data_IF_875761152945
#
_entry.id   IF_875761152945
#
_cell.length_a   1.000
_cell.length_b   1.000
_cell.length_c   1.000
_cell.angle_alpha   90.00
_cell.angle_beta   90.00
_cell.angle_gamma   90.00
#
_symmetry.space_group_name_H-M   'P 1'
#
loop_
_entity.id
_entity.type
_entity.pdbx_description
1 polymer ?
#
# COMPACT_ATOMS: atom_id res chain seq x y z
N UNK A 1 4.57 20.41 -6.95
CA UNK A 1 2.77 19.96 -6.94
C UNK A 1 3.32 18.49 -7.61
N UNK A 2 4.38 18.25 -8.87
CA UNK A 2 4.52 16.74 -9.23
C UNK A 2 5.09 15.89 -8.44
N UNK A 3 5.81 16.25 -7.14
CA UNK A 3 6.67 15.44 -6.05
C UNK A 3 5.52 15.12 -5.71
N UNK A 4 4.52 15.65 -5.02
CA UNK A 4 3.36 15.17 -3.93
C UNK A 4 2.38 14.13 -4.46
N UNK A 5 2.09 14.75 -5.93
CA UNK A 5 1.14 13.53 -6.75
C UNK A 5 2.39 12.25 -6.90
N UNK A 6 3.01 12.39 -7.33
CA UNK A 6 4.06 10.91 -7.74
C UNK A 6 3.69 10.21 -6.40
N UNK A 7 4.02 10.94 -5.13
CA UNK A 7 4.57 9.95 -3.61
C UNK A 7 2.86 9.78 -3.48
N UNK A 8 1.42 10.09 -3.79
CA UNK A 8 -0.13 10.00 -3.74
C UNK A 8 -0.32 8.72 -4.51
N UNK A 9 0.24 8.77 -5.82
CA UNK A 9 0.30 7.66 -6.59
C UNK A 9 1.24 6.08 -6.20
N UNK A 10 2.18 5.97 -5.86
CA UNK A 10 2.59 5.51 -5.23
C UNK A 10 2.49 4.99 -4.22
N UNK A 11 1.74 5.44 -3.13
CA UNK A 11 1.45 5.11 -2.02
C UNK A 11 -0.01 4.17 -2.76
N UNK A 12 -0.30 4.25 -3.64
CA UNK A 12 -1.84 3.58 -4.46
C UNK A 12 -3.18 3.15 -2.94
N UNK A 13 -3.24 3.81 -2.10
CA UNK A 13 -4.20 3.83 -1.25
C UNK A 13 -5.52 3.04 -1.22
N UNK A 14 -5.86 2.93 -1.86
CA UNK A 14 -7.23 1.97 -2.73
C UNK A 14 -7.03 0.94 -2.90
N UNK A 15 -5.69 0.51 -3.82
CA UNK A 15 -6.18 -1.08 -3.87
C UNK A 15 -5.45 -1.20 -2.38
N UNK A 16 -4.74 -0.74 -1.79
CA UNK A 16 -4.40 -1.27 -0.62
C UNK A 16 -4.98 -1.80 0.44
N UNK A 17 -6.17 -0.58 0.57
CA UNK A 17 -7.05 -0.91 1.42
C UNK A 17 -8.23 -2.10 0.77
N UNK A 18 -8.63 -2.07 -0.47
CA UNK A 18 -9.50 -2.80 -1.27
C UNK A 18 -9.06 -4.74 -0.79
N UNK A 19 -7.63 -4.98 -0.49
CA UNK A 19 -7.68 -6.01 -0.60
C UNK A 19 -7.33 -6.22 1.30
N UNK A 20 -7.36 -5.60 2.00
CA UNK A 20 -7.33 -5.96 3.18
C UNK A 20 -8.65 -5.41 3.83
N UNK A 21 -9.51 -4.61 3.64
CA UNK A 21 -10.79 -4.38 4.07
C UNK A 21 -11.39 -5.57 4.67
N UNK A 22 -11.57 -7.13 4.05
CA UNK A 22 -12.26 -7.91 4.52
C UNK A 22 -11.74 -8.06 5.74
N UNK A 23 -10.39 -8.26 6.17
CA UNK A 23 -9.84 -8.69 7.29
C UNK A 23 -10.72 -7.61 8.53
N UNK A 24 -10.24 -6.51 8.02
CA UNK A 24 -10.85 -5.29 8.68
C UNK A 24 -12.28 -5.43 9.31
N UNK A 25 -13.18 -5.83 8.01
CA UNK A 25 -15.06 -5.85 8.34
C UNK A 25 -15.02 -7.81 9.57
N UNK A 26 -14.14 -8.34 9.35
CA UNK A 26 -14.12 -9.60 10.26
C UNK A 26 -14.36 -9.43 11.48
N UNK A 27 -13.13 -8.89 11.82
CA UNK A 27 -12.06 -8.57 12.87
C UNK A 27 -12.45 -7.79 13.90
N UNK A 28 -13.49 -6.58 13.88
CA UNK A 28 -13.58 -5.17 14.31
C UNK A 28 -14.34 -4.44 13.58
N UNK A 29 -15.09 -5.00 13.00
CA UNK A 29 -16.26 -3.64 11.64
C UNK A 29 -15.44 -2.30 11.35
N UNK A 30 -16.51 -1.77 12.01
CA UNK A 30 -16.03 -0.40 11.08
C UNK A 30 -15.26 0.75 12.54
N UNK A 31 -15.35 0.08 13.55
CA UNK A 31 -14.25 0.97 14.61
C UNK A 31 -13.17 1.08 14.57
N UNK A 32 -12.80 -0.77 14.20
CA UNK A 32 -11.41 -1.21 13.80
C UNK A 32 -10.87 -0.64 12.92
N UNK A 33 -11.46 -0.37 11.52
CA UNK A 33 -11.02 0.24 10.56
C UNK A 33 -10.69 1.69 10.77
N UNK A 34 -11.49 2.45 11.30
CA UNK A 34 -11.23 4.16 11.74
C UNK A 34 -10.55 4.30 12.54
N UNK A 35 -10.45 3.45 14.11
CA UNK A 35 -9.47 4.02 14.87
C UNK A 35 -8.33 3.52 14.87
N UNK A 36 -8.15 2.14 13.75
CA UNK A 36 -7.30 1.55 13.02
C UNK A 36 -6.44 2.28 12.09
N UNK A 37 -6.85 3.35 11.58
CA UNK A 37 -6.36 3.99 10.35
C UNK A 37 -6.28 5.43 11.02
N UNK A 38 -6.80 6.23 12.04
CA UNK A 38 -6.26 7.35 12.95
C UNK A 38 -4.74 7.33 13.53
N UNK A 39 -4.90 6.27 14.71
CA UNK A 39 -3.70 5.74 15.10
C UNK A 39 -2.52 5.61 14.32
N UNK A 40 -2.75 4.86 13.10
CA UNK A 40 -1.71 4.45 12.15
C UNK A 40 -1.10 5.72 11.39
N UNK A 41 -1.98 6.86 11.19
CA UNK A 41 -1.58 8.08 10.51
C UNK A 41 -1.24 8.94 11.61
N UNK A 42 -1.33 8.87 12.99
CA UNK A 42 -0.45 9.56 13.45
C UNK A 42 0.85 9.11 13.85
N UNK A 43 1.22 7.94 13.79
CA UNK A 43 2.18 6.96 14.25
C UNK A 43 3.18 7.06 13.05
N UNK A 44 2.62 7.47 11.62
CA UNK A 44 3.10 7.47 10.63
C UNK A 44 3.73 8.69 10.26
N UNK A 45 3.17 9.94 10.46
CA UNK A 45 2.97 11.02 10.47
C UNK A 45 4.50 11.52 11.72
N UNK A 46 4.48 10.57 12.72
CA UNK A 46 5.78 11.09 13.78
C UNK A 46 6.95 10.42 12.98
N UNK A 47 7.15 9.12 12.66
CA UNK A 47 8.22 8.20 11.97
C UNK A 47 8.46 9.61 11.00
N UNK A 48 7.43 10.13 9.89
CA UNK A 48 7.72 11.05 8.86
C UNK A 48 8.63 12.14 9.84
N UNK A 49 8.11 12.81 10.65
CA UNK A 49 8.33 14.34 10.95
C UNK A 49 10.02 13.54 11.70
N UNK A 50 10.16 12.77 12.12
CA UNK A 50 11.48 12.58 12.65
C UNK A 50 12.56 12.04 11.48
N UNK A 51 12.11 11.65 10.31
CA UNK A 51 13.27 11.59 8.98
C UNK A 51 13.22 12.62 8.52
N UNK A 52 12.05 13.49 8.16
CA UNK A 52 11.93 14.88 7.93
C UNK A 52 13.02 15.44 8.33
N UNK A 53 13.34 15.66 9.56
CA UNK A 53 14.64 16.43 10.56
C UNK A 53 16.02 15.75 10.24
N UNK A 54 16.05 14.43 10.32
CA UNK A 54 17.82 13.54 9.74
C UNK A 54 17.55 14.56 8.18
N UNK A 55 16.56 13.86 7.18
CA UNK A 55 16.93 14.76 5.75
C UNK A 55 17.30 16.16 5.95
N UNK A 56 16.71 17.20 6.56
CA UNK A 56 16.87 18.43 6.72
C UNK A 56 18.34 18.69 7.14
N UNK A 57 18.79 17.93 7.87
CA UNK A 57 20.14 18.24 9.19
C UNK A 57 21.00 17.93 7.42
N UNK A 58 20.83 16.44 7.08
CA UNK A 58 21.93 15.51 6.51
C UNK A 58 21.19 15.29 4.70
N UNK A 59 21.55 16.46 3.64
CA UNK A 59 20.91 16.48 2.71
C UNK A 59 22.28 15.37 1.72
N UNK A 60 21.94 14.07 1.94
CA UNK A 60 23.04 13.40 1.65
C UNK A 60 22.50 12.18 0.97
N UNK A 61 22.65 12.09 -0.45
CA UNK A 61 22.42 11.13 -1.65
C UNK A 61 22.41 9.76 -0.69
N UNK A 62 23.02 9.37 0.13
CA UNK A 62 23.11 8.21 0.44
C UNK A 62 22.14 7.57 1.29
N UNK A 63 20.99 8.13 1.43
CA UNK A 63 19.53 7.25 1.78
C UNK A 63 19.78 6.40 3.51
N UNK A 64 18.90 5.81 3.63
CA UNK A 64 18.73 5.36 4.89
C UNK A 64 19.91 5.06 5.64
N UNK A 65 20.71 4.20 4.94
CA UNK A 65 22.01 3.24 5.79
C UNK A 65 22.41 4.27 5.59
N UNK A 66 22.88 5.38 5.33
CA UNK A 66 24.16 6.33 5.46
C UNK A 66 23.85 7.32 6.37
N UNK A 67 22.04 7.53 6.76
CA UNK A 67 21.91 8.51 7.80
C UNK A 67 21.98 7.27 8.94
N UNK A 68 22.24 6.06 8.96
CA UNK A 68 22.01 5.14 10.00
C UNK A 68 23.84 4.80 10.37
N UNK A 69 24.62 5.08 9.61
CA UNK A 69 26.00 5.44 9.62
C UNK A 69 26.31 6.12 10.61
N UNK A 70 26.30 7.39 10.20
CA UNK A 70 26.33 9.29 10.15
C UNK A 70 25.64 9.29 11.86
N UNK A 71 24.44 8.68 12.32
CA UNK A 71 24.08 8.95 13.67
C UNK A 71 24.49 7.91 14.54
N UNK A 72 25.49 7.18 14.20
CA UNK A 72 26.06 6.26 14.94
C UNK A 72 27.39 6.05 15.35
N UNK A 73 27.95 6.08 16.47
CA UNK A 73 29.22 5.68 17.04
C UNK A 73 30.09 5.34 16.03
N UNK A 74 31.66 5.81 15.30
CA UNK A 74 32.29 5.68 14.53
C UNK A 74 32.50 3.75 14.64
N UNK A 75 32.64 3.16 16.05
CA UNK A 75 32.67 2.01 15.98
C UNK A 75 31.34 1.04 16.01
N UNK A 76 30.13 1.62 15.67
CA UNK A 76 29.16 1.00 15.08
C UNK A 76 28.38 1.03 14.10
N UNK A 77 29.40 2.10 13.54
CA UNK A 77 28.87 2.68 12.10
C UNK A 77 28.39 1.47 11.22
N UNK A 78 29.78 0.72 11.07
CA UNK A 78 29.84 -0.13 9.66
C UNK A 78 28.78 -1.21 10.37
N UNK A 79 28.23 -1.56 11.53
CA UNK A 79 26.87 -2.40 12.09
C UNK A 79 25.76 -2.31 11.91
N UNK A 80 25.43 -1.05 12.21
CA UNK A 80 23.94 -0.09 11.87
C UNK A 80 24.08 0.03 10.69
N UNK A 81 24.75 0.70 9.55
CA UNK A 81 24.63 0.87 8.09
C UNK A 81 24.44 -0.29 7.73
N UNK A 82 25.37 -1.49 7.87
CA UNK A 82 24.39 -2.45 6.95
C UNK A 82 23.57 -3.33 7.41
N UNK A 83 22.67 -2.92 9.13
CA UNK A 83 21.68 -3.52 8.93
C UNK A 83 20.38 -3.05 8.48
N UNK A 84 20.49 -1.60 8.34
CA UNK A 84 19.82 -0.85 7.59
C UNK A 84 19.48 -0.98 6.42
N UNK A 85 20.60 -1.21 5.91
CA UNK A 85 20.72 -1.49 4.12
C UNK A 85 20.24 -2.78 3.80
N UNK A 86 20.60 -3.76 4.82
CA UNK A 86 20.02 -5.14 4.77
C UNK A 86 18.42 -5.11 4.90
N UNK A 87 17.63 -4.21 5.89
CA UNK A 87 16.75 -4.45 6.29
C UNK A 87 15.66 -3.48 5.03
N UNK A 88 16.20 -2.32 4.62
CA UNK A 88 15.53 -1.41 3.49
C UNK A 88 15.66 -2.29 2.21
N UNK A 89 16.60 -3.03 1.73
CA UNK A 89 16.39 -4.00 0.73
C UNK A 89 15.32 -4.88 0.85
N UNK A 90 15.69 -5.97 1.58
CA UNK A 90 14.51 -6.96 1.76
C UNK A 90 12.77 -6.21 2.24
N UNK A 91 12.73 -5.47 2.87
CA UNK A 91 11.52 -4.57 3.09
C UNK A 91 10.98 -4.19 1.15
N UNK A 92 11.87 -3.67 0.71
CA UNK A 92 11.60 -3.22 -0.73
C UNK A 92 11.16 -4.44 -1.58
N UNK A 93 12.14 -5.13 -0.99
CA UNK A 93 11.46 -6.58 -1.88
C UNK A 93 10.09 -7.02 -1.68
N UNK A 94 10.22 -7.13 -0.53
CA UNK A 94 8.74 -8.22 0.30
C UNK A 94 7.66 -7.45 -0.31
N UNK A 95 7.63 -5.45 -0.27
CA UNK A 95 6.86 -4.63 -0.68
C UNK A 95 6.27 -5.02 -2.11
N UNK A 96 7.47 -5.27 -3.15
CA UNK A 96 6.76 -5.52 -4.63
C UNK A 96 6.42 -6.90 -4.46
N UNK A 97 6.43 -7.82 -3.75
CA UNK A 97 5.67 -9.22 -4.16
C UNK A 97 4.50 -8.59 -3.40
N UNK A 98 4.26 -8.15 -1.83
CA UNK A 98 3.09 -7.90 -1.69
C UNK A 98 1.99 -7.30 -2.51
N UNK A 99 2.37 -6.15 -3.30
CA UNK A 99 1.54 -5.67 -4.00
C UNK A 99 1.58 -6.68 -4.90
N UNK A 100 2.56 -7.30 -6.10
CA UNK A 100 2.07 -8.63 -7.22
C UNK A 100 1.26 -8.92 -6.79
N UNK A 101 1.15 -10.05 -5.58
CA UNK A 101 0.22 -10.99 -4.60
C UNK A 101 -1.33 -10.11 -5.13
N UNK A 102 -1.18 -9.20 -4.36
CA UNK A 102 -2.60 -8.20 -3.74
C UNK A 102 -3.36 -8.06 -5.30
N UNK A 103 -2.46 -7.90 -6.40
CA UNK A 103 -2.80 -7.36 -7.66
C UNK A 103 -2.73 -8.66 -8.62
N UNK A 104 -2.37 -9.83 -8.00
CA UNK A 104 -2.97 -11.06 -8.78
C UNK A 104 -4.51 -11.51 -8.43
N UNK A 105 -4.94 -11.33 -6.93
CA UNK A 105 -5.77 -11.52 -6.31
C UNK A 105 -6.60 -10.68 -6.81
N UNK A 106 -6.61 -9.57 -7.31
CA UNK A 106 -7.51 -8.33 -7.41
C UNK A 106 -8.07 -9.23 -9.35
N UNK A 107 -7.21 -8.83 -9.62
CA UNK A 107 -7.14 -9.67 -11.24
C UNK A 107 -7.92 -11.10 -11.44
N UNK A 108 -7.90 -11.83 -10.72
CA UNK A 108 -8.63 -13.31 -10.23
C UNK A 108 -10.28 -13.00 -9.96
N UNK A 109 -10.31 -11.90 -9.27
CA UNK A 109 -11.65 -11.30 -8.54
C UNK A 109 -12.56 -11.19 -9.87
N UNK A 110 -11.78 -10.66 -10.73
CA UNK A 110 -12.65 -9.66 -12.06
C UNK A 110 -13.77 -10.63 -12.71
N UNK A 111 -13.17 -11.97 -13.40
CA UNK A 111 -13.89 -13.28 -13.63
C UNK A 111 -14.80 -13.57 -12.88
N UNK A 112 -14.93 -13.65 -11.81
CA UNK A 112 -15.83 -14.23 -10.37
C UNK A 112 -17.02 -13.02 -10.38
N UNK A 113 -16.96 -11.71 -10.55
CA UNK A 113 -17.95 -11.27 -10.79
C UNK A 113 -18.84 -11.39 -11.79
N UNK A 114 -18.71 -12.45 -13.14
CA UNK A 114 -19.19 -12.60 -14.35
C UNK A 114 -19.45 -13.98 -14.46
N UNK A 115 -19.05 -14.69 -14.06
CA UNK A 115 -19.38 -16.47 -13.64
C UNK A 115 -18.84 -16.91 -12.16
N UNK A 116 -20.13 -16.83 -11.27
CA UNK A 116 -19.73 -17.53 -9.93
C UNK A 116 -19.37 -18.74 -9.78
N UNK A 117 -19.31 -19.53 -11.23
CA UNK A 117 -18.31 -20.69 -11.07
C UNK A 117 -17.29 -21.41 -11.03
N UNK A 118 -16.15 -19.89 -11.50
CA UNK A 118 -14.96 -19.96 -11.63
C UNK A 118 -14.54 -19.11 -10.15
N UNK A 119 -13.73 -20.66 -9.37
CA UNK A 119 -13.04 -20.65 -8.03
C UNK A 119 -12.10 -20.42 -8.37
N UNK A 120 -11.05 -18.89 -8.25
CA UNK A 120 -9.76 -18.67 -8.23
C UNK A 120 -8.77 -20.09 -8.07
N UNK A 121 -8.40 -21.37 -8.26
CA UNK A 121 -7.17 -22.04 -7.63
C UNK A 121 -6.02 -21.23 -7.40
N UNK A 122 -5.71 -21.83 -6.05
CA UNK A 122 -4.59 -21.46 -5.35
C UNK A 122 -3.02 -21.77 -6.26
N UNK A 123 -2.66 -22.01 -7.55
CA UNK A 123 -2.12 -22.45 -8.59
C UNK A 123 -2.26 -21.22 -9.76
N UNK A 124 -3.70 -20.26 -9.56
CA UNK A 124 -3.54 -19.67 -10.93
C UNK A 124 -3.14 -18.44 -10.68
N UNK A 125 -3.56 -18.40 -8.78
CA UNK A 125 -3.05 -16.68 -8.22
C UNK A 125 -1.04 -17.11 -8.93
N UNK A 126 -0.60 -17.74 -8.22
CA UNK A 126 0.80 -18.10 -8.35
C UNK A 126 1.25 -17.78 -9.55
N UNK A 127 0.57 -18.13 -10.68
CA UNK A 127 0.81 -18.23 -12.55
C UNK A 127 0.78 -16.38 -12.58
N UNK A 128 -0.56 -16.32 -12.29
CA UNK A 128 -0.61 -14.18 -12.38
C UNK A 128 0.38 -13.88 -12.06
N UNK A 129 1.16 -13.66 -10.52
CA UNK A 129 1.53 -13.94 -9.92
C UNK A 129 3.33 -13.38 -10.39
N UNK A 130 3.40 -14.45 -11.08
CA UNK A 130 4.57 -14.54 -11.54
C UNK A 130 4.52 -13.61 -13.14
N UNK A 131 3.83 -13.45 -13.96
CA UNK A 131 3.57 -13.47 -14.94
C UNK A 131 3.34 -11.76 -14.74
N UNK A 132 2.77 -10.91 -13.77
CA UNK A 132 2.92 -9.42 -13.30
C UNK A 132 4.25 -9.09 -12.65
N UNK A 133 5.15 -9.92 -12.22
CA UNK A 133 6.14 -9.50 -12.18
C UNK A 133 7.55 -9.97 -13.02
N UNK A 134 7.12 -10.42 -14.34
CA UNK A 134 7.84 -10.53 -14.96
C UNK A 134 7.72 -9.00 -15.89
N UNK A 135 6.18 -9.22 -15.87
CA UNK A 135 5.63 -7.55 -16.41
C UNK A 135 6.18 -6.66 -15.94
N UNK A 136 6.42 -6.33 -15.23
CA UNK A 136 7.21 -5.39 -14.34
C UNK A 136 8.77 -5.05 -14.71
N UNK A 137 9.43 -6.62 -14.36
CA UNK A 137 10.66 -6.47 -14.93
C UNK A 137 10.94 -6.43 -16.51
N UNK A 138 10.16 -6.67 -17.92
CA UNK A 138 10.20 -6.26 -18.66
C UNK A 138 9.99 -4.67 -19.11
N UNK A 139 9.14 -4.09 -18.58
CA UNK A 139 8.41 -2.62 -18.33
C UNK A 139 9.92 -1.41 -17.93
N UNK A 140 10.47 -2.50 -16.55
CA UNK A 140 11.92 -1.54 -16.10
C UNK A 140 13.15 -2.01 -16.73
N UNK A 141 13.21 -3.09 -17.57
CA UNK A 141 14.22 -3.51 -18.61
C UNK A 141 14.16 -2.29 -19.66
N UNK A 142 13.31 -2.15 -20.74
CA UNK A 142 12.78 -1.90 -22.15
C UNK A 142 12.02 -0.47 -21.82
N UNK A 143 11.27 0.08 -21.26
CA UNK A 143 10.24 0.93 -21.47
C UNK A 143 10.41 2.00 -19.84
N UNK A 144 12.16 2.42 -19.48
CA UNK A 144 12.44 3.37 -18.84
C UNK A 144 11.62 4.97 -19.16
N UNK A 145 11.26 4.86 -20.64
CA UNK A 145 10.89 6.04 -21.14
C UNK A 145 9.36 5.85 -21.16
N UNK A 146 8.68 4.85 -21.26
CA UNK A 146 7.47 4.88 -20.74
C UNK A 146 6.63 5.18 -19.57
N UNK A 147 7.36 4.72 -18.35
CA UNK A 147 7.24 4.62 -17.17
C UNK A 147 6.58 5.81 -16.67
N UNK A 148 7.21 6.93 -16.91
CA UNK A 148 6.99 8.51 -16.79
C UNK A 148 5.50 8.73 -16.98
N UNK A 149 4.83 8.69 -18.51
CA UNK A 149 4.29 8.87 -18.80
C UNK A 149 2.71 7.55 -18.01
N UNK A 150 3.30 6.61 -17.66
CA UNK A 150 2.37 5.32 -16.88
C UNK A 150 2.30 5.84 -15.80
N UNK A 151 3.09 6.52 -15.02
CA UNK A 151 2.67 6.67 -13.70
C UNK A 151 1.55 8.07 -13.67
N UNK A 152 2.00 9.39 -14.75
CA UNK A 152 1.06 10.41 -14.83
C UNK A 152 -0.18 9.46 -14.85
N UNK A 153 -0.44 8.68 -15.70
CA UNK A 153 -1.57 7.83 -16.12
C UNK A 153 -2.31 7.63 -14.60
N UNK A 154 -1.63 6.57 -13.91
CA UNK A 154 -1.73 6.06 -12.68
C UNK A 154 -2.49 7.08 -11.31
N UNK A 155 -1.75 8.51 -11.48
CA UNK A 155 -1.86 9.37 -10.50
C UNK A 155 -3.11 9.88 -11.01
N UNK A 156 -3.64 10.31 -12.32
CA UNK A 156 -5.52 10.32 -12.83
C UNK A 156 -6.22 9.29 -12.21
N UNK A 157 -5.57 7.71 -12.95
CA UNK A 157 -6.50 6.52 -12.65
C UNK A 157 -6.62 6.29 -11.34
N UNK A 158 -5.94 6.55 -9.88
CA UNK A 158 -5.98 6.42 -8.70
C UNK A 158 -7.36 7.71 -8.11
N UNK A 159 -6.97 8.87 -8.40
CA UNK A 159 -7.73 10.13 -7.88
C UNK A 159 -8.77 10.17 -8.40
N UNK A 160 -9.53 9.25 -9.87
CA UNK A 160 -10.68 8.93 -10.41
C UNK A 160 -11.64 7.85 -9.57
N UNK A 161 -10.81 6.64 -9.44
CA UNK A 161 -11.08 5.75 -8.93
C UNK A 161 -11.82 5.61 -6.98
N UNK A 162 -10.89 6.91 -6.59
CA UNK A 162 -11.35 7.34 -5.00
C UNK A 162 -12.92 7.92 -5.37
N UNK A 163 -12.96 9.26 -6.18
CA UNK A 163 -14.47 9.37 -6.78
C UNK A 163 -15.59 8.66 -7.05
N UNK A 164 -15.25 7.95 -7.69
CA UNK A 164 -16.07 7.08 -8.30
C UNK A 164 -16.71 6.10 -7.05
N UNK A 165 -15.77 5.18 -6.43
CA UNK A 165 -16.16 4.65 -5.21
C UNK A 165 -16.63 5.22 -4.57
N UNK A 166 -16.67 6.45 -3.89
CA UNK A 166 -16.65 7.32 -3.26
C UNK A 166 -18.70 7.30 -3.50
N UNK A 167 -18.75 8.13 -4.90
CA UNK A 167 -19.98 8.23 -5.56
C UNK A 167 -20.75 6.51 -5.65
N UNK A 168 -20.44 5.55 -6.06
CA UNK A 168 -20.79 4.70 -6.01
C UNK A 168 -21.32 3.90 -4.87
N UNK A 169 -20.86 4.52 -3.67
CA UNK A 169 -21.27 3.70 -2.31
C UNK A 169 -22.08 4.58 -1.87
N UNK A 170 -22.29 5.79 -1.83
CA UNK A 170 -23.26 7.21 -1.32
C UNK A 170 -24.82 6.74 -2.24
N UNK A 171 -24.38 6.56 -3.65
CA UNK A 171 -25.60 5.83 -4.67
C UNK A 171 -26.24 4.76 -4.49
N UNK A 172 -25.56 3.90 -3.97
CA UNK A 172 -26.22 2.16 -3.46
C UNK A 172 -26.27 2.40 -2.35
N UNK A 173 -26.12 2.79 -1.63
CA UNK A 173 -26.46 2.46 0.14
C UNK A 173 -27.37 3.27 0.32
N UNK A 174 -28.98 1.99 0.32
CA UNK A 174 -30.05 2.43 0.75
C UNK A 174 -30.14 2.50 2.41
N UNK A 175 -29.62 2.43 3.24
CA UNK A 175 -29.57 2.51 4.39
C UNK A 175 -27.92 3.02 5.17
N UNK A 176 -27.99 4.34 5.79
CA UNK A 176 -26.86 4.83 6.15
C UNK A 176 -26.59 4.64 7.68
N UNK A 177 -25.51 3.69 7.98
CA UNK A 177 -25.40 3.36 9.63
C UNK A 177 -25.22 4.49 9.96
N UNK A 178 -25.82 4.42 11.66
CA UNK A 178 -25.84 5.53 12.36
C UNK A 178 -24.69 5.98 13.41
N UNK A 179 -24.15 7.55 13.13
CA UNK A 179 -22.72 7.58 13.76
C UNK A 179 -22.42 6.67 14.66
N UNK A 180 -23.13 6.87 15.84
CA UNK A 180 -22.73 6.17 16.79
C UNK A 180 -22.26 4.71 16.21
N UNK A 181 -23.06 3.89 15.86
CA UNK A 181 -22.55 2.76 15.51
C UNK A 181 -21.06 2.75 14.70
N UNK A 182 -21.18 3.52 13.92
CA UNK A 182 -19.82 3.44 13.34
C UNK A 182 -18.65 4.28 14.16
N UNK A 183 -18.70 4.74 15.08
CA UNK A 183 -17.82 5.09 16.21
C UNK A 183 -17.43 4.04 17.48
N UNK A 184 -18.57 3.69 17.91
CA UNK A 184 -18.57 2.55 18.97
C UNK A 184 -19.00 1.60 18.74
N UNK A 185 -19.61 1.45 17.92
CA UNK A 185 -19.78 -0.49 17.57
C UNK A 185 -18.47 -1.41 17.31
N UNK A 186 -17.94 -1.97 18.65
CA UNK A 186 -17.17 -2.99 18.58
C UNK A 186 -17.34 -4.19 18.60
N UNK A 187 -17.96 -5.06 17.88
CA UNK A 187 -18.34 -7.07 17.85
C UNK A 187 -17.03 -7.62 17.97
N UNK A 188 -16.81 -8.45 18.65
CA UNK A 188 -15.67 -9.13 19.32
C UNK A 188 -15.77 -10.70 18.75
N UNK A 189 -17.29 -10.85 17.75
CA UNK A 189 -17.51 -11.81 17.38
C UNK A 189 -17.01 -12.53 15.68
N UNK A 190 -16.05 -13.37 15.94
CA UNK A 190 -15.65 -13.95 14.75
C UNK A 190 -17.04 -14.00 13.28
N UNK A 191 -17.46 -13.06 13.25
CA UNK A 191 -18.73 -13.24 12.02
C UNK A 191 -17.89 -14.00 10.52
N UNK A 192 -17.65 -15.17 10.77
CA UNK A 192 -17.60 -16.11 9.70
C UNK A 192 -19.08 -16.47 9.31
#
# INVERSE_FOLDING_TARGET
>A
MSIFGLSFAIIAVPFGLSTTFYIGFINGQCVAILWGWVIMSILSTCIAASLGEICAVYPTAGGVYYWAALLSNERWAPVASWTTGWLYLVGNWMSLCAIAFGGSQLILSAPSLFDQSFVASPWLVIVVFWALLVGCLLINIFGIKLLDTVNQGCIYWTGLTVIVVIAVILGMSKEKRDAAFVFTHFDASLSG
#
